data_IF_463776080754
#
_entry.id   IF_463776080754
#
_cell.length_a   1.000
_cell.length_b   1.000
_cell.length_c   1.000
_cell.angle_alpha   90.00
_cell.angle_beta   90.00
_cell.angle_gamma   90.00
#
_symmetry.space_group_name_H-M   'P 1'
#
loop_
_entity.id
_entity.type
_entity.pdbx_description
1 polymer ?
#
# COMPACT_ATOMS: atom_id res chain seq x y z
N UNK A 1 -1.50 -30.47 22.70
CA UNK A 1 -1.79 -30.09 21.32
C UNK A 1 -0.85 -29.17 21.01
N UNK A 2 -0.13 -29.75 20.04
CA UNK A 2 1.11 -28.74 19.20
C UNK A 2 0.67 -27.92 18.45
N UNK A 3 1.26 -26.28 18.77
CA UNK A 3 0.71 -25.12 18.21
C UNK A 3 1.17 -25.20 16.94
N UNK A 4 0.06 -25.17 15.67
CA UNK A 4 -0.20 -25.19 14.76
C UNK A 4 1.24 -23.63 14.16
N UNK A 5 2.58 -24.20 13.46
CA UNK A 5 3.62 -23.25 13.18
C UNK A 5 3.15 -22.77 11.93
N UNK A 6 2.90 -21.65 11.34
CA UNK A 6 2.74 -21.16 9.98
C UNK A 6 4.08 -20.74 9.45
N UNK A 7 3.54 -21.75 8.00
CA UNK A 7 4.78 -21.59 7.45
C UNK A 7 5.13 -20.15 7.08
N UNK A 8 6.66 -20.07 7.25
CA UNK A 8 7.07 -18.96 6.73
C UNK A 8 7.20 -18.36 5.50
N UNK A 9 7.37 -17.35 5.05
CA UNK A 9 6.97 -17.02 3.50
C UNK A 9 8.07 -16.45 3.36
N UNK A 10 9.01 -16.66 2.64
CA UNK A 10 10.31 -16.21 1.52
C UNK A 10 9.93 -15.07 0.49
N UNK A 11 10.53 -14.33 0.55
CA UNK A 11 10.75 -13.59 -1.09
C UNK A 11 12.03 -12.54 -0.66
N UNK A 12 12.68 -12.82 -2.11
CA UNK A 12 14.29 -11.66 -1.59
C UNK A 12 14.58 -11.45 -0.47
N UNK A 13 14.64 -12.56 0.46
CA UNK A 13 15.52 -12.97 1.41
C UNK A 13 15.08 -12.19 2.60
N UNK A 14 13.91 -11.87 2.66
CA UNK A 14 13.25 -11.45 3.60
C UNK A 14 11.64 -12.89 3.98
N UNK A 15 11.73 -12.67 5.58
CA UNK A 15 10.79 -13.81 5.99
C UNK A 15 9.35 -12.78 6.61
N UNK A 16 8.31 -12.80 5.19
CA UNK A 16 7.53 -11.99 5.89
C UNK A 16 6.82 -12.92 7.25
N UNK A 17 5.96 -12.19 7.89
CA UNK A 17 4.75 -12.37 8.99
C UNK A 17 3.49 -12.79 8.37
N UNK A 18 3.29 -12.47 7.35
CA UNK A 18 1.72 -13.28 6.46
C UNK A 18 2.07 -12.80 4.85
N UNK A 19 1.62 -13.92 3.93
CA UNK A 19 1.50 -14.54 2.50
C UNK A 19 0.87 -12.90 2.11
N UNK A 20 0.18 -11.99 2.67
CA UNK A 20 -0.30 -10.91 2.26
C UNK A 20 0.55 -10.00 1.77
N UNK A 21 1.43 -9.88 3.24
CA UNK A 21 2.28 -9.11 2.79
C UNK A 21 3.33 -8.81 1.96
N UNK A 22 4.05 -10.43 1.87
CA UNK A 22 4.75 -10.94 1.15
C UNK A 22 4.47 -10.93 -1.10
N UNK A 23 2.76 -11.20 -0.84
CA UNK A 23 2.05 -10.46 -2.32
C UNK A 23 2.05 -8.80 -2.15
N UNK A 24 2.30 -7.75 -1.42
CA UNK A 24 2.25 -6.68 -1.66
C UNK A 24 4.03 -6.37 -2.36
N UNK A 25 4.65 -7.11 -1.14
CA UNK A 25 6.29 -6.62 -2.05
C UNK A 25 6.14 -7.45 -3.69
N UNK A 26 6.11 -8.47 -3.50
CA UNK A 26 5.49 -8.43 -5.28
C UNK A 26 4.93 -7.61 -6.08
N UNK A 27 4.06 -7.01 -5.63
CA UNK A 27 3.51 -5.63 -6.22
C UNK A 27 4.88 -4.43 -6.52
N UNK A 28 4.96 -4.14 -4.87
CA UNK A 28 6.01 -3.23 -5.16
C UNK A 28 7.20 -3.65 -6.10
N UNK A 29 7.29 -4.46 -5.91
CA UNK A 29 8.71 -4.96 -6.89
C UNK A 29 8.35 -4.68 -8.45
N UNK A 30 6.86 -5.24 -9.00
CA UNK A 30 6.35 -5.19 -10.26
C UNK A 30 6.21 -3.61 -10.52
N UNK A 31 6.00 -2.31 -9.40
CA UNK A 31 5.36 -1.59 -9.89
C UNK A 31 7.34 -0.72 -9.98
N UNK A 32 7.95 -1.42 -9.77
CA UNK A 32 9.61 -0.74 -9.60
C UNK A 32 9.83 0.43 -8.71
N UNK A 33 8.77 -0.02 -7.17
CA UNK A 33 9.37 1.14 -6.30
C UNK A 33 10.20 0.35 -5.22
N UNK A 34 10.99 0.94 -4.62
CA UNK A 34 12.30 1.14 -3.87
C UNK A 34 11.50 0.61 -2.36
N UNK A 35 11.70 -0.57 -1.93
CA UNK A 35 10.80 -0.42 -0.67
C UNK A 35 11.87 -1.47 0.70
N UNK A 36 11.78 -0.82 1.87
CA UNK A 36 12.09 -1.62 2.84
C UNK A 36 11.42 -2.30 3.95
N UNK A 37 11.47 -3.47 4.21
CA UNK A 37 10.64 -3.98 4.99
C UNK A 37 10.77 -4.31 6.69
N UNK A 38 9.61 -4.25 7.14
CA UNK A 38 10.11 -3.58 9.06
C UNK A 38 11.57 -2.73 8.86
N UNK A 39 10.89 -1.53 8.51
CA UNK A 39 12.74 -0.77 8.53
C UNK A 39 13.52 -0.31 9.89
N UNK A 40 12.47 0.10 10.85
CA UNK A 40 12.52 -0.03 12.06
C UNK A 40 10.83 0.39 13.04
N UNK A 41 11.50 0.19 14.32
CA UNK A 41 9.77 0.28 15.15
C UNK A 41 10.17 1.82 15.93
N UNK A 42 9.16 2.22 15.86
CA UNK A 42 9.46 3.48 17.13
C UNK A 42 8.48 3.22 18.48
N UNK A 43 8.84 4.36 19.46
CA UNK A 43 8.07 4.38 20.42
C UNK A 43 6.97 5.74 20.01
N UNK A 44 6.11 5.57 20.51
CA UNK A 44 5.16 6.82 20.30
C UNK A 44 4.54 7.12 21.35
N UNK A 45 5.00 7.31 22.80
CA UNK A 45 4.98 7.33 24.07
C UNK A 45 3.43 6.39 24.18
N UNK A 46 3.26 7.00 25.89
CA UNK A 46 2.16 6.13 25.94
C UNK A 46 1.93 4.52 26.28
N UNK A 47 3.45 4.22 26.21
CA UNK A 47 3.12 2.31 25.83
C UNK A 47 2.95 1.92 24.79
N UNK A 48 3.17 3.07 23.86
CA UNK A 48 2.23 2.55 22.01
C UNK A 48 3.48 2.50 21.27
N UNK A 49 4.18 1.29 21.20
CA UNK A 49 5.14 0.74 19.85
C UNK A 49 4.77 0.32 18.66
N UNK A 50 4.82 1.40 17.59
CA UNK A 50 4.88 0.85 16.20
C UNK A 50 5.67 0.48 15.15
N UNK A 51 5.54 -0.57 14.34
CA UNK A 51 6.41 -0.83 13.20
C UNK A 51 5.78 -1.14 12.29
N UNK A 52 6.12 -0.01 11.69
CA UNK A 52 5.49 -0.60 9.79
C UNK A 52 5.94 -1.85 9.26
N UNK A 53 4.93 -2.48 8.43
CA UNK A 53 5.34 -3.31 7.41
C UNK A 53 6.14 -2.89 6.44
N UNK A 54 6.25 -1.98 5.73
CA UNK A 54 7.36 -1.41 5.05
C UNK A 54 7.46 0.03 4.77
N UNK A 55 8.46 0.35 4.48
CA UNK A 55 8.45 1.95 3.64
C UNK A 55 9.41 2.31 2.61
N UNK A 56 8.13 2.44 1.61
CA UNK A 56 7.90 2.66 0.19
C UNK A 56 8.92 4.38 -0.22
N UNK A 57 9.70 3.96 -0.84
CA UNK A 57 10.92 5.16 -1.46
C UNK A 57 10.13 6.21 -2.55
N UNK A 58 9.93 7.00 -2.99
CA UNK A 58 10.04 7.76 -3.86
C UNK A 58 8.24 7.41 -5.04
N UNK A 59 7.31 7.63 -3.79
CA UNK A 59 5.79 7.56 -4.41
C UNK A 59 5.67 8.41 -4.66
N UNK A 60 4.68 8.59 -5.39
CA UNK A 60 4.24 10.17 -6.28
C UNK A 60 2.50 10.39 -5.10
N UNK A 61 2.70 11.45 -4.88
CA UNK A 61 1.49 11.87 -4.03
C UNK A 61 0.60 12.85 -4.87
N UNK A 62 -0.56 13.26 -4.58
CA UNK A 62 -1.75 14.34 -5.22
C UNK A 62 -2.52 13.97 -6.32
N UNK A 63 -2.15 12.49 -6.79
CA UNK A 63 -2.96 11.71 -7.39
C UNK A 63 -3.29 12.45 -9.06
N UNK A 64 -2.62 13.31 -9.36
CA UNK A 64 -3.16 14.09 -10.82
C UNK A 64 -1.70 13.91 -11.38
N UNK A 65 -1.16 12.81 -11.59
CA UNK A 65 0.33 12.23 -12.41
C UNK A 65 1.07 13.99 -12.67
N UNK A 66 2.34 13.48 -13.14
CA UNK A 66 3.69 14.77 -12.56
C UNK A 66 3.62 15.60 -13.45
N UNK A 67 4.18 16.37 -12.76
CA UNK A 67 4.06 18.00 -13.20
C UNK A 67 2.63 18.68 -12.63
N UNK A 68 2.01 18.21 -11.86
CA UNK A 68 0.82 19.22 -11.08
C UNK A 68 2.05 19.76 -9.98
N UNK A 69 1.24 21.00 -9.80
CA UNK A 69 1.90 21.91 -8.49
C UNK A 69 1.43 20.91 -7.18
N UNK A 70 0.57 20.19 -7.22
CA UNK A 70 0.01 19.24 -6.11
C UNK A 70 0.75 18.01 -5.94
N UNK A 71 2.01 18.09 -6.73
CA UNK A 71 2.28 16.28 -6.65
C UNK A 71 3.75 16.25 -5.96
N UNK A 72 3.94 15.97 -5.13
CA UNK A 72 5.00 15.45 -4.65
C UNK A 72 5.64 14.18 -4.58
N UNK A 73 7.00 13.51 -4.78
CA UNK A 73 7.97 12.53 -4.77
C UNK A 73 8.03 12.57 -3.23
N UNK A 74 7.46 11.33 -2.03
CA UNK A 74 7.91 11.60 -1.09
C UNK A 74 8.04 9.68 -0.68
N UNK A 75 8.64 9.52 0.40
CA UNK A 75 8.43 8.11 1.41
C UNK A 75 7.02 7.89 2.33
N UNK A 76 6.64 6.91 1.89
CA UNK A 76 5.61 6.48 2.12
C UNK A 76 5.64 4.95 3.17
N UNK A 77 5.11 4.94 4.37
CA UNK A 77 4.64 3.96 5.16
C UNK A 77 3.68 3.45 4.81
N UNK A 78 3.66 1.87 5.09
CA UNK A 78 2.75 0.93 4.41
C UNK A 78 2.86 0.03 5.48
N UNK A 79 1.29 -0.32 6.35
CA UNK A 79 0.85 -1.38 6.74
C UNK A 79 -0.06 -2.14 6.22
N UNK A 80 -0.33 -3.28 6.44
CA UNK A 80 -0.57 -4.33 5.47
C UNK A 80 -1.70 -5.09 6.56
N UNK A 81 -2.76 -4.75 6.32
CA UNK A 81 -3.89 -5.73 6.91
C UNK A 81 -5.02 -5.90 6.18
N UNK A 82 -5.56 -7.44 6.48
CA UNK A 82 -6.78 -8.33 5.65
C UNK A 82 -7.66 -7.61 6.35
N UNK A 83 -7.54 -7.88 7.82
CA UNK A 83 -8.77 -7.15 8.68
C UNK A 83 -8.15 -6.17 9.64
N UNK A 84 -8.32 -4.60 9.63
CA UNK A 84 -8.04 -4.00 10.66
C UNK A 84 -8.86 -4.14 12.27
N UNK A 85 -8.21 -3.34 13.30
CA UNK A 85 -8.78 -3.65 14.78
C UNK A 85 -8.90 -2.25 14.97
N UNK A 86 -9.30 -2.05 16.04
CA UNK A 86 -9.47 -0.69 17.04
C UNK A 86 -8.30 -0.43 16.96
N UNK A 87 -7.78 -0.98 17.74
CA UNK A 87 -5.75 -1.07 17.95
C UNK A 87 -4.88 -0.91 17.33
N UNK A 88 -5.18 -1.60 15.75
CA UNK A 88 -4.27 -1.48 14.66
C UNK A 88 -4.41 0.55 14.16
N UNK A 89 -5.42 0.18 14.45
CA UNK A 89 -6.33 2.36 13.71
C UNK A 89 -5.32 3.23 14.87
N UNK A 90 -5.60 3.03 16.14
CA UNK A 90 -4.90 3.45 17.11
C UNK A 90 -3.75 3.87 16.93
N UNK A 91 -2.90 2.57 16.79
CA UNK A 91 -1.40 2.93 16.57
C UNK A 91 -1.00 3.66 15.50
N UNK A 92 -1.96 3.41 14.01
CA UNK A 92 -1.38 3.93 12.56
C UNK A 92 -1.68 5.19 12.90
N UNK A 93 -3.08 5.86 13.58
CA UNK A 93 -3.02 7.16 14.07
C UNK A 93 -2.51 8.05 14.49
N UNK A 94 -1.78 7.29 15.71
CA UNK A 94 -0.52 8.13 16.80
C UNK A 94 0.27 7.96 15.67
N UNK A 95 1.10 7.52 14.90
CA UNK A 95 2.19 7.61 13.97
C UNK A 95 2.16 8.25 13.32
N UNK A 96 1.23 8.73 12.26
CA UNK A 96 0.70 9.78 11.48
C UNK A 96 0.93 10.91 12.15
N UNK A 97 -0.04 11.28 13.17
CA UNK A 97 0.06 12.49 13.71
C UNK A 97 1.39 12.46 14.65
N UNK A 98 1.82 11.76 15.00
CA UNK A 98 3.12 12.01 15.50
C UNK A 98 4.33 13.20 14.46
N UNK A 99 3.79 12.79 12.81
CA UNK A 99 4.94 13.12 12.15
C UNK A 99 3.74 14.88 11.58
N UNK A 100 2.88 14.76 11.78
CA UNK A 100 2.57 16.42 11.97
C UNK A 100 3.31 17.39 12.50
N UNK A 101 3.48 18.33 11.48
CA UNK A 101 4.04 19.57 12.16
C UNK A 101 3.21 20.24 12.27
N UNK A 102 3.43 21.41 13.21
CA UNK A 102 2.20 22.42 13.94
C UNK A 102 2.26 23.38 12.41
N UNK A 103 0.74 23.65 12.43
CA UNK A 103 0.87 24.81 11.43
C UNK A 103 -0.37 24.39 10.09
N UNK A 104 -0.63 24.91 8.97
CA UNK A 104 -1.65 24.72 8.06
C UNK A 104 -0.72 25.06 6.31
N UNK A 105 -1.09 23.97 5.75
CA UNK A 105 -1.72 22.96 5.86
C UNK A 105 -0.23 21.41 6.41
N UNK A 106 -0.62 20.99 7.35
CA UNK A 106 0.14 19.88 8.27
C UNK A 106 -0.40 18.76 7.23
N UNK A 107 0.70 18.40 6.44
CA UNK A 107 1.10 17.50 5.20
C UNK A 107 2.13 16.61 7.11
N UNK A 108 1.44 15.01 7.31
CA UNK A 108 2.17 14.27 7.71
C UNK A 108 3.79 13.60 7.45
N UNK A 109 4.94 13.98 7.70
CA UNK A 109 6.19 13.41 8.02
C UNK A 109 6.31 11.83 7.97
N UNK A 110 5.38 11.40 8.36
CA UNK A 110 5.05 9.61 8.66
C UNK A 110 3.93 9.28 8.15
N UNK A 111 3.35 9.66 6.25
CA UNK A 111 1.95 9.38 5.93
C UNK A 111 1.90 8.05 5.48
N UNK A 112 1.02 7.04 6.04
CA UNK A 112 0.72 5.73 6.18
C UNK A 112 -0.32 5.40 5.43
N UNK A 113 -0.09 4.49 4.11
CA UNK A 113 -1.38 3.63 3.69
C UNK A 113 -1.59 2.27 4.24
N UNK A 114 -2.75 2.22 4.74
CA UNK A 114 -3.21 0.99 5.11
C UNK A 114 -3.62 0.21 3.49
N UNK A 115 -3.06 -0.95 3.76
CA UNK A 115 -3.58 -1.85 2.08
C UNK A 115 -3.95 -3.58 2.63
N UNK A 116 -5.13 -3.29 2.32
CA UNK A 116 -5.95 -4.59 2.40
C UNK A 116 -5.45 -5.86 1.83
N UNK A 117 -6.73 -6.82 1.21
CA UNK A 117 -6.68 -7.35 0.50
C UNK A 117 -5.72 -7.51 -0.90
N UNK A 118 -5.25 -8.23 -1.73
CA UNK A 118 -4.96 -7.73 -2.80
C UNK A 118 -6.25 -7.69 -3.77
N UNK A 119 -6.32 -6.46 -4.86
CA UNK A 119 -7.55 -6.18 -5.66
C UNK A 119 -8.15 -7.54 -6.30
N UNK A 120 -9.25 -7.71 -6.36
CA UNK A 120 -9.37 -8.98 -7.51
C UNK A 120 -9.87 -8.09 -8.66
N UNK A 121 -10.02 -9.15 -9.81
CA UNK A 121 -10.29 -8.80 -11.28
C UNK A 121 -8.71 -8.75 -11.95
N UNK A 122 -9.27 -8.67 -13.85
CA UNK A 122 -8.06 -8.87 -14.25
C UNK A 122 -7.75 -7.02 -15.04
N UNK A 123 -9.11 -6.52 -14.65
CA UNK A 123 -8.94 -4.93 -15.22
C UNK A 123 -8.71 -3.93 -14.27
N UNK A 124 -8.17 -2.41 -14.76
CA UNK A 124 -8.27 -1.73 -13.84
C UNK A 124 -9.33 -1.05 -13.36
N UNK A 125 -10.42 -1.12 -14.09
CA UNK A 125 -12.02 -0.72 -13.78
C UNK A 125 -12.47 -1.66 -12.63
N UNK A 126 -12.24 -2.70 -13.03
CA UNK A 126 -12.99 -3.84 -11.62
C UNK A 126 -12.22 -3.72 -10.48
N UNK A 127 -10.39 -3.49 -10.35
CA UNK A 127 -9.89 -3.28 -9.53
C UNK A 127 -9.96 -1.88 -8.73
N UNK A 128 -10.27 -1.19 -9.48
CA UNK A 128 -10.83 0.72 -8.74
C UNK A 128 -12.06 0.32 -8.38
N UNK A 129 -13.28 0.13 -8.53
CA UNK A 129 -14.47 -0.36 -7.72
C UNK A 129 -14.25 -1.21 -6.59
N UNK A 130 -13.69 -2.46 -7.00
CA UNK A 130 -13.71 -2.90 -5.34
C UNK A 130 -12.65 -1.98 -4.53
N UNK A 131 -11.52 -1.55 -4.71
CA UNK A 131 -10.85 -0.70 -4.05
C UNK A 131 -11.53 0.24 -3.56
N UNK A 132 -12.64 1.28 -4.14
CA UNK A 132 -13.81 2.26 -3.89
C UNK A 132 -14.62 1.75 -2.99
N UNK A 133 -15.12 0.55 -2.96
CA UNK A 133 -16.26 -0.57 -2.35
C UNK A 133 -15.37 -0.42 -0.85
N UNK A 134 -14.05 -1.11 -1.02
CA UNK A 134 -12.89 -1.33 0.52
C UNK A 134 -13.01 -0.04 1.33
N UNK A 135 -12.41 1.03 0.51
CA UNK A 135 -12.11 2.43 1.33
C UNK A 135 -13.30 3.03 1.49
N UNK A 136 -14.30 2.86 0.77
CA UNK A 136 -15.57 3.39 1.63
C UNK A 136 -16.48 2.66 2.44
N UNK A 137 -16.46 1.28 3.25
CA UNK A 137 -16.85 0.79 3.67
C UNK A 137 -17.29 1.58 5.30
N UNK A 138 -18.31 1.46 6.00
CA UNK A 138 -18.15 2.36 7.14
C UNK A 138 -17.29 1.98 8.12
N UNK A 139 -16.41 2.78 8.54
CA UNK A 139 -15.36 2.55 9.50
C UNK A 139 -14.98 3.48 10.61
N UNK A 140 -15.39 2.02 11.78
CA UNK A 140 -15.82 3.03 13.17
C UNK A 140 -14.71 3.79 13.44
N UNK A 141 -13.27 3.43 13.09
CA UNK A 141 -12.07 4.18 13.40
C UNK A 141 -11.27 4.82 12.20
N UNK A 142 -10.45 5.71 12.64
CA UNK A 142 -10.09 6.80 11.55
C UNK A 142 -9.12 6.40 10.94
N UNK A 143 -8.03 4.88 10.96
CA UNK A 143 -7.41 4.66 9.95
C UNK A 143 -8.00 3.35 8.78
N UNK A 144 -8.19 3.68 8.07
CA UNK A 144 -9.21 2.74 6.77
C UNK A 144 -7.72 2.37 5.67
N UNK A 145 -8.32 0.84 4.77
CA UNK A 145 -7.51 0.05 3.90
C UNK A 145 -8.08 1.10 2.55
N UNK A 146 -7.08 1.67 1.71
CA UNK A 146 -6.81 2.04 1.00
C UNK A 146 -7.55 3.24 0.58
N UNK A 147 -7.00 3.99 1.75
CA UNK A 147 -7.75 5.62 1.96
C UNK A 147 -6.69 6.38 2.30
N UNK A 148 -6.89 7.67 1.65
CA UNK A 148 -6.36 8.93 2.07
C UNK A 148 -5.81 9.45 3.01
N UNK A 149 -7.28 9.31 4.33
CA UNK A 149 -7.06 10.20 5.45
C UNK A 149 -5.59 9.69 6.44
N UNK A 150 -4.83 8.90 6.32
CA UNK A 150 -3.42 8.90 6.81
C UNK A 150 -2.53 8.90 5.90
N UNK A 151 -2.74 9.39 4.90
CA UNK A 151 -1.65 9.98 3.97
C UNK A 151 -1.01 11.34 3.75
N UNK A 152 -2.58 11.86 3.68
CA UNK A 152 -2.67 13.40 3.47
C UNK A 152 -3.91 14.15 4.28
N UNK A 153 -4.49 13.40 4.65
CA UNK A 153 -5.49 13.80 5.55
C UNK A 153 -6.88 13.87 4.54
N UNK A 154 -6.86 13.57 3.41
CA UNK A 154 -8.35 13.99 2.44
C UNK A 154 -8.98 12.21 3.08
N UNK A 155 -10.28 12.88 3.04
CA UNK A 155 -11.49 11.81 2.95
C UNK A 155 -11.25 11.40 1.78
N UNK A 156 -10.80 10.59 0.90
CA UNK A 156 -10.84 10.36 -0.82
C UNK A 156 -10.54 8.81 -0.41
N UNK A 157 -10.39 8.29 -1.56
CA UNK A 157 -9.78 6.38 -1.81
C UNK A 157 -8.32 6.94 -2.23
N UNK A 158 -7.70 6.17 -1.48
CA UNK A 158 -6.02 5.90 -2.55
C UNK A 158 -5.54 4.57 -3.02
N UNK A 159 -5.58 4.83 -4.23
CA UNK A 159 -5.51 3.64 -5.13
C UNK A 159 -4.49 3.47 -5.49
N UNK A 160 -3.10 2.60 -4.90
CA UNK A 160 -1.86 2.60 -6.07
C UNK A 160 -1.91 2.14 -7.31
N UNK A 161 -1.17 2.69 -8.16
CA UNK A 161 -0.91 2.35 -9.48
C UNK A 161 0.19 2.80 -10.05
N UNK A 162 0.45 2.07 -11.04
CA UNK A 162 1.74 2.41 -12.05
C UNK A 162 1.38 3.77 -12.41
N UNK A 163 1.68 5.28 -12.54
CA UNK A 163 1.44 6.24 -13.64
C UNK A 163 2.77 6.04 -15.13
N UNK A 164 2.33 6.99 -15.56
CA UNK A 164 3.01 6.20 -16.96
C UNK A 164 4.01 7.26 -16.88
N UNK A 165 5.02 7.64 -15.83
CA UNK A 165 6.32 7.97 -15.56
C UNK A 165 7.15 6.92 -14.97
N UNK A 166 6.18 5.74 -14.74
CA UNK A 166 6.77 4.64 -13.93
C UNK A 166 6.98 4.60 -12.27
N UNK A 167 6.49 5.96 -12.03
CA UNK A 167 6.16 5.88 -10.37
C UNK A 167 4.91 5.05 -10.12
N UNK A 168 5.08 4.73 -8.80
CA UNK A 168 3.89 4.24 -7.85
C UNK A 168 3.22 5.41 -7.36
N UNK A 169 1.87 5.75 -7.59
CA UNK A 169 1.12 7.25 -7.47
C UNK A 169 -0.21 6.27 -7.06
N UNK A 170 -0.81 7.21 -5.83
CA UNK A 170 -1.91 7.11 -5.01
C UNK A 170 -2.94 7.83 -5.87
N UNK A 171 -3.81 7.10 -6.35
CA UNK A 171 -5.05 7.81 -7.41
C UNK A 171 -6.03 7.92 -6.38
N UNK A 172 -6.85 9.03 -6.40
CA UNK A 172 -8.04 9.53 -5.91
C UNK A 172 -9.32 9.13 -6.39
N UNK A 173 -10.42 9.86 -6.55
CA UNK A 173 -11.42 9.14 -6.74
C UNK A 173 -12.30 9.96 -8.20
N UNK A 174 -11.08 10.75 -8.46
CA UNK A 174 -11.54 11.78 -9.67
C UNK A 174 -11.32 10.79 -11.04
N UNK A 175 -11.88 9.96 -10.91
CA UNK A 175 -11.52 8.75 -12.11
C UNK A 175 -10.99 8.85 -13.51
N UNK A 176 -12.40 9.81 -13.95
CA UNK A 176 -12.29 9.92 -15.54
C UNK A 176 -10.94 11.43 -15.62
N UNK A 177 -10.63 12.13 -15.02
CA UNK A 177 -9.41 12.66 -14.72
C UNK A 177 -8.08 12.28 -14.79
N UNK A 178 -8.18 10.84 -13.76
CA UNK A 178 -7.15 9.93 -13.34
C UNK A 178 -6.30 9.30 -14.73
N UNK A 179 -7.52 8.83 -15.06
CA UNK A 179 -7.00 7.64 -16.38
C UNK A 179 -5.89 7.97 -17.29
N UNK A 180 -5.94 9.31 -17.29
CA UNK A 180 -4.49 9.62 -18.23
C UNK A 180 -3.45 9.45 -17.96
N UNK A 181 -3.41 9.43 -16.78
CA UNK A 181 -1.97 9.61 -15.78
C UNK A 181 -1.42 8.17 -15.36
N UNK A 182 -2.38 7.05 -15.12
CA UNK A 182 -2.37 6.01 -15.13
C UNK A 182 -1.71 4.83 -15.92
N UNK A 183 -0.95 4.26 -15.48
CA UNK A 183 -0.17 3.29 -17.08
C UNK A 183 -1.56 1.79 -16.70
N UNK A 184 -2.10 1.57 -17.46
CA UNK A 184 -2.92 0.46 -17.13
C UNK A 184 -2.39 -1.06 -17.36
N UNK A 185 -1.37 -1.08 -18.20
CA UNK A 185 -0.62 -2.08 -18.21
C UNK A 185 -0.30 -2.56 -16.97
N UNK A 186 1.09 -1.71 -16.98
CA UNK A 186 2.05 -1.95 -15.74
C UNK A 186 1.49 -1.95 -14.31
N UNK A 187 0.00 -1.22 -14.17
CA UNK A 187 -0.55 -1.65 -12.59
C UNK A 187 -1.20 -2.75 -12.97
N UNK A 188 -2.21 -2.97 -13.97
CA UNK A 188 -2.63 -4.93 -14.18
C UNK A 188 -2.23 -5.53 -14.39
N UNK A 189 -0.55 -5.30 -14.58
CA UNK A 189 0.28 -6.56 -14.62
C UNK A 189 0.75 -6.56 -13.35
N UNK A 190 1.10 -5.95 -12.36
CA UNK A 190 1.68 -5.36 -11.03
C UNK A 190 0.95 -6.32 -10.12
N UNK A 191 -0.62 -5.88 -10.28
CA UNK A 191 -1.71 -6.22 -9.62
C UNK A 191 -1.73 -8.46 -9.80
N UNK A 192 -1.78 -8.50 -11.15
CA UNK A 192 -2.09 -9.71 -11.55
C UNK A 192 -1.04 -10.74 -10.79
N UNK A 193 0.45 -10.28 -10.71
CA UNK A 193 1.74 -11.08 -10.83
C UNK A 193 1.45 -11.28 -9.03
N UNK A 194 1.07 -9.97 -7.74
CA UNK A 194 0.60 -10.49 -6.91
C UNK A 194 -0.10 -11.15 -5.94
N UNK A 195 -1.59 -11.21 -6.90
CA UNK A 195 -2.27 -12.57 -6.96
C UNK A 195 -2.11 -13.76 -7.37
N UNK A 196 -1.32 -13.96 -8.29
CA UNK A 196 -0.43 -15.09 -8.91
C UNK A 196 0.47 -15.87 -7.62
N UNK A 197 1.83 -14.71 -6.98
CA UNK A 197 2.73 -14.86 -6.02
C UNK A 197 1.86 -16.43 -5.02
N UNK A 198 2.52 -17.60 -5.90
CA UNK A 198 1.40 -18.54 -4.84
C UNK A 198 3.02 -19.04 -3.55
N UNK A 199 3.10 -18.95 -2.43
CA UNK A 199 4.01 -19.17 -1.60
C UNK A 199 4.04 -20.31 -0.70
N UNK A 200 3.53 -21.51 -1.44
CA UNK A 200 2.64 -22.97 -1.47
C UNK A 200 3.97 -23.98 -0.20
N UNK A 201 5.30 -23.66 -0.20
CA UNK A 201 6.31 -23.80 0.52
C UNK A 201 7.30 -23.49 1.17
N UNK A 202 6.79 -21.70 1.04
CA UNK A 202 7.88 -20.88 1.53
C UNK A 202 8.97 -20.59 0.33
N UNK A 203 8.60 -21.50 -0.89
CA UNK A 203 9.66 -20.65 -1.91
C UNK A 203 9.74 -19.90 -3.28
N UNK A 204 10.14 -18.83 -3.34
CA UNK A 204 9.79 -17.48 -3.69
C UNK A 204 9.40 -17.90 -5.15
N UNK A 205 8.26 -16.97 -5.79
CA UNK A 205 7.24 -17.38 -6.00
C UNK A 205 7.97 -17.13 -7.49
N UNK A 206 8.46 -18.30 -8.69
CA UNK A 206 8.68 -18.36 -10.12
C UNK A 206 7.53 -17.89 -10.89
N UNK A 207 7.97 -16.63 -11.40
CA UNK A 207 6.69 -15.79 -12.27
C UNK A 207 7.39 -16.78 -13.11
N UNK A 208 5.92 -16.72 -13.93
CA UNK A 208 6.34 -17.68 -15.17
C UNK A 208 6.45 -16.51 -16.43
N UNK A 209 7.31 -16.05 -16.71
CA UNK A 209 7.44 -15.04 -17.59
C UNK A 209 7.10 -15.62 -18.71
N UNK A 210 5.35 -14.75 -19.30
CA UNK A 210 4.94 -15.26 -20.64
C UNK A 210 5.77 -14.73 -21.70
N UNK A 211 6.34 -15.53 -22.25
CA UNK A 211 7.01 -15.20 -24.02
C UNK A 211 5.74 -15.16 -24.45
N UNK A 212 5.85 -13.72 -24.91
CA UNK A 212 5.14 -13.41 -26.16
C UNK A 212 6.19 -14.22 -27.46
N UNK A 213 5.39 -15.14 -27.78
CA UNK A 213 5.43 -15.35 -29.16
C UNK A 213 4.82 -14.26 -30.69
#
# INVERSE_FOLDING_TARGET
MGEMKAIQTEYKGYLFRSRLEARWAVFFDACGVDWEYEPEGYDLGNGIHYLPDFLLKRVQLGGYGSGSEFSEIRSLYVEVKGQMTQADSEKILAFYKAGLADGLPAISDTPVLVLGDIPPGTTLDRMRSWVDAESGRPFPWGARAFHSGTVDGMDCTAFPCVNREGYLELFGQAEEYNRRFIDRRATERAYRLARQARFEHGETPKVRRARYA
#
